data_IF_611088033772
#
_entry.id   IF_611088033772
#
_cell.length_a   1.000
_cell.length_b   1.000
_cell.length_c   1.000
_cell.angle_alpha   90.00
_cell.angle_beta   90.00
_cell.angle_gamma   90.00
#
_symmetry.space_group_name_H-M   'P 1'
#
loop_
_entity.id
_entity.type
_entity.pdbx_description
1 polymer ?
#
# COMPACT_ATOMS: atom_id res chain seq x y z
N UNK A 1 26.45 -18.20 36.03
CA UNK A 1 26.18 -16.37 35.71
C UNK A 1 25.06 -16.59 34.81
N UNK A 2 23.89 -15.55 34.98
CA UNK A 2 22.83 -15.85 34.41
C UNK A 2 22.70 -14.07 33.75
N UNK A 3 22.25 -13.76 32.45
CA UNK A 3 21.89 -12.65 32.10
C UNK A 3 22.01 -12.51 30.54
N UNK A 4 21.84 -11.68 29.41
CA UNK A 4 22.01 -11.87 28.05
C UNK A 4 23.37 -10.94 27.51
N UNK A 5 23.65 -11.73 26.15
CA UNK A 5 24.63 -11.00 25.63
C UNK A 5 24.31 -10.73 23.94
N UNK A 6 24.65 -9.82 23.31
CA UNK A 6 23.86 -9.56 21.96
C UNK A 6 24.29 -10.23 20.89
N UNK A 7 25.39 -10.91 21.04
CA UNK A 7 25.73 -11.59 19.86
C UNK A 7 26.49 -13.22 20.25
N UNK A 8 26.43 -14.32 19.44
CA UNK A 8 27.37 -15.72 19.31
C UNK A 8 28.18 -15.79 19.67
N UNK A 9 29.33 -14.89 19.26
CA UNK A 9 30.72 -14.36 19.39
C UNK A 9 30.92 -13.53 20.76
N UNK A 10 29.99 -12.96 21.57
CA UNK A 10 30.01 -12.29 22.68
C UNK A 10 30.07 -13.59 23.65
N UNK A 11 29.14 -14.74 23.80
CA UNK A 11 28.42 -15.85 24.30
C UNK A 11 29.74 -16.92 23.88
N UNK A 12 30.65 -16.68 22.93
CA UNK A 12 31.74 -18.07 22.86
C UNK A 12 33.28 -16.95 23.51
N UNK A 13 32.87 -16.07 23.53
CA UNK A 13 34.20 -14.98 24.21
C UNK A 13 34.18 -15.19 25.66
N UNK A 14 33.15 -15.23 26.07
CA UNK A 14 32.44 -15.03 28.05
C UNK A 14 32.34 -16.75 28.25
N UNK A 15 32.07 -17.63 27.53
CA UNK A 15 32.10 -18.94 28.08
C UNK A 15 33.79 -19.25 28.00
N UNK A 16 34.10 -18.99 26.80
CA UNK A 16 35.67 -19.68 26.65
C UNK A 16 36.47 -19.01 28.18
N UNK A 17 36.35 -17.52 28.33
CA UNK A 17 36.94 -17.00 29.57
C UNK A 17 36.47 -17.60 31.18
N UNK A 18 35.22 -17.82 31.01
CA UNK A 18 34.74 -18.50 32.32
C UNK A 18 35.23 -20.13 32.59
N UNK A 19 35.67 -21.00 31.57
CA UNK A 19 36.17 -21.97 31.35
C UNK A 19 37.57 -21.99 32.00
N UNK A 20 37.83 -21.24 31.82
CA UNK A 20 39.39 -21.14 32.39
C UNK A 20 39.69 -20.58 33.74
N UNK A 21 38.59 -19.52 34.21
CA UNK A 21 38.61 -18.53 35.42
C UNK A 21 38.26 -19.16 36.26
N UNK A 22 36.99 -20.19 36.14
CA UNK A 22 35.90 -20.28 36.95
C UNK A 22 35.11 -21.95 36.47
N UNK A 23 35.76 -23.04 36.36
CA UNK A 23 35.42 -24.25 35.93
C UNK A 23 34.08 -24.90 35.97
N UNK A 24 33.54 -24.39 37.20
CA UNK A 24 32.29 -25.17 38.17
C UNK A 24 31.62 -24.06 38.13
N UNK A 25 31.25 -22.57 37.11
CA UNK A 25 30.17 -21.70 37.31
C UNK A 25 29.48 -22.31 36.17
N UNK A 26 27.94 -22.59 36.61
CA UNK A 26 26.97 -22.72 35.27
C UNK A 26 26.43 -21.15 34.85
N UNK A 27 26.79 -21.60 33.14
CA UNK A 27 26.23 -20.67 32.71
C UNK A 27 24.89 -20.38 31.73
N UNK A 28 24.13 -19.83 32.18
CA UNK A 28 22.60 -19.58 31.73
C UNK A 28 22.79 -18.28 30.97
N UNK A 29 23.30 -17.94 30.11
CA UNK A 29 22.89 -17.02 29.30
C UNK A 29 22.23 -17.12 27.95
N UNK A 30 21.50 -16.20 27.74
CA UNK A 30 20.91 -16.13 26.23
C UNK A 30 21.62 -15.12 25.45
N UNK A 31 21.27 -15.53 24.28
CA UNK A 31 21.78 -14.70 22.99
C UNK A 31 20.73 -14.20 21.91
N UNK A 32 20.73 -12.42 22.39
CA UNK A 32 19.44 -12.01 21.68
C UNK A 32 19.37 -12.27 20.07
N UNK A 33 20.60 -12.06 19.10
CA UNK A 33 20.55 -12.93 17.85
C UNK A 33 19.92 -14.43 17.69
N UNK A 34 19.98 -14.83 18.66
CA UNK A 34 19.63 -15.97 18.74
C UNK A 34 17.35 -16.05 19.05
N UNK A 35 17.26 -14.95 19.94
CA UNK A 35 15.85 -14.72 20.05
C UNK A 35 15.69 -14.15 18.78
N UNK A 36 16.06 -13.24 18.30
CA UNK A 36 15.59 -12.28 16.72
C UNK A 36 15.46 -13.86 15.76
N UNK A 37 16.38 -14.44 15.72
CA UNK A 37 16.29 -15.65 15.15
C UNK A 37 15.20 -16.06 14.85
N UNK A 38 14.66 -16.74 16.15
CA UNK A 38 13.86 -17.56 16.90
C UNK A 38 12.27 -16.87 17.07
N UNK A 39 12.01 -15.90 16.76
CA UNK A 39 11.16 -14.82 16.84
C UNK A 39 10.67 -14.83 15.16
N UNK A 40 11.39 -14.35 14.70
CA UNK A 40 11.59 -14.94 13.14
C UNK A 40 11.31 -15.82 12.57
N UNK A 41 11.31 -17.10 13.03
CA UNK A 41 11.17 -18.36 12.70
C UNK A 41 9.30 -18.84 12.90
N UNK A 42 9.51 -18.09 14.19
CA UNK A 42 8.28 -18.31 14.89
C UNK A 42 7.22 -17.79 13.98
N UNK A 43 7.45 -16.06 13.79
CA UNK A 43 6.61 -15.52 12.52
C UNK A 43 6.27 -15.82 11.06
N UNK A 44 7.63 -16.38 10.58
CA UNK A 44 7.20 -17.21 9.95
C UNK A 44 6.46 -18.90 9.61
N UNK A 45 6.28 -19.34 10.42
CA UNK A 45 5.40 -20.88 10.84
C UNK A 45 4.20 -20.75 11.09
N UNK A 46 4.06 -19.21 11.30
CA UNK A 46 2.38 -18.99 11.96
C UNK A 46 1.78 -18.20 10.77
N UNK A 47 2.88 -17.53 9.41
CA UNK A 47 2.64 -16.90 8.53
C UNK A 47 1.85 -15.51 8.77
N UNK A 48 2.86 -14.91 10.06
CA UNK A 48 2.62 -13.34 10.45
C UNK A 48 3.58 -12.51 9.77
N UNK A 49 4.50 -12.92 9.47
CA UNK A 49 5.71 -12.45 8.65
C UNK A 49 4.93 -11.23 7.49
N UNK A 50 4.23 -11.87 6.74
CA UNK A 50 3.41 -10.99 5.94
C UNK A 50 2.80 -10.01 6.15
N UNK A 51 2.80 -9.41 7.62
CA UNK A 51 2.29 -7.87 8.28
C UNK A 51 2.97 -7.77 9.14
N UNK A 52 3.89 -8.48 10.05
CA UNK A 52 4.67 -8.17 10.85
C UNK A 52 6.16 -7.94 10.78
N UNK A 53 6.78 -7.25 11.33
CA UNK A 53 8.41 -6.91 11.77
C UNK A 53 8.84 -7.22 12.94
N UNK A 54 10.36 -7.73 12.98
CA UNK A 54 10.90 -7.73 14.06
C UNK A 54 11.88 -6.68 14.03
N UNK A 55 11.99 -5.59 14.64
CA UNK A 55 12.51 -4.63 14.87
C UNK A 55 13.86 -4.31 15.57
N UNK A 56 13.72 -5.19 16.96
CA UNK A 56 14.99 -5.49 17.68
C UNK A 56 14.80 -6.51 18.42
N UNK A 57 15.30 -7.39 18.92
CA UNK A 57 15.37 -7.80 20.35
C UNK A 57 16.94 -7.59 21.03
N UNK A 58 16.61 -6.85 22.51
CA UNK A 58 17.74 -6.70 23.00
C UNK A 58 17.10 -7.13 24.67
N UNK A 59 18.47 -7.84 25.63
CA UNK A 59 17.91 -8.41 26.73
C UNK A 59 16.40 -9.17 27.07
N UNK A 60 16.05 -10.04 25.99
CA UNK A 60 14.74 -10.49 26.49
C UNK A 60 13.49 -9.74 25.56
N UNK A 61 13.62 -8.33 25.37
CA UNK A 61 12.76 -7.62 25.17
C UNK A 61 12.67 -7.52 23.58
N UNK A 62 11.64 -8.02 22.86
CA UNK A 62 11.43 -7.72 21.63
C UNK A 62 10.59 -6.66 20.99
N UNK A 63 11.03 -6.06 20.03
CA UNK A 63 10.13 -5.10 19.48
C UNK A 63 9.51 -5.36 18.39
N UNK A 64 8.03 -5.68 18.05
CA UNK A 64 7.41 -5.74 16.87
C UNK A 64 6.76 -4.56 16.24
N UNK A 65 6.78 -4.23 14.71
CA UNK A 65 6.05 -3.56 14.13
C UNK A 65 5.33 -4.13 13.11
N UNK A 66 3.98 -3.00 12.71
CA UNK A 66 3.50 -3.36 11.63
C UNK A 66 2.16 -3.37 11.56
N UNK A 67 1.20 -4.68 11.33
CA UNK A 67 -0.44 -4.42 11.69
C UNK A 67 -1.21 -5.58 12.22
N UNK A 68 -2.18 -5.27 12.89
CA UNK A 68 -2.94 -6.11 13.43
C UNK A 68 -4.37 -6.12 13.00
N UNK A 69 -5.16 -7.06 13.28
CA UNK A 69 -6.43 -6.81 12.74
C UNK A 69 -7.58 -6.52 14.10
N UNK A 70 -7.03 -7.10 15.25
CA UNK A 70 -7.49 -6.01 16.04
C UNK A 70 -6.42 -6.02 17.42
N UNK A 71 -7.32 -5.86 18.75
CA UNK A 71 -6.60 -5.42 20.01
C UNK A 71 -6.34 -6.90 20.33
N UNK A 72 -7.26 -7.65 20.36
CA UNK A 72 -6.81 -9.53 20.63
C UNK A 72 -6.20 -10.20 19.95
N UNK A 73 -5.74 -9.28 18.64
CA UNK A 73 -4.81 -9.79 17.56
C UNK A 73 -3.39 -9.88 18.71
N UNK A 74 -3.17 -8.66 19.04
CA UNK A 74 -2.41 -8.08 19.40
C UNK A 74 -1.67 -9.03 20.19
N UNK A 75 -2.53 -8.72 21.59
CA UNK A 75 -2.09 -9.64 22.76
C UNK A 75 -1.81 -11.36 22.55
N UNK A 76 -2.63 -11.77 21.41
CA UNK A 76 -2.50 -12.88 20.85
C UNK A 76 -0.63 -13.12 20.60
N UNK A 77 -0.73 -12.15 19.50
CA UNK A 77 0.97 -12.56 19.09
C UNK A 77 2.02 -12.52 20.00
N UNK A 78 1.58 -11.18 21.63
CA UNK A 78 2.66 -11.24 22.12
C UNK A 78 2.85 -12.34 22.86
N UNK A 79 1.73 -13.27 23.46
CA UNK A 79 1.63 -14.40 23.52
C UNK A 79 2.18 -15.22 23.14
N UNK A 80 2.30 -15.29 22.02
CA UNK A 80 2.65 -16.97 20.97
C UNK A 80 4.18 -16.43 21.15
N UNK A 81 4.63 -14.96 21.26
CA UNK A 81 5.97 -14.81 21.32
C UNK A 81 7.01 -15.07 22.80
N UNK A 82 5.85 -14.98 23.24
CA UNK A 82 6.72 -15.10 24.71
C UNK A 82 6.24 -16.46 25.29
N UNK A 83 5.26 -17.36 24.69
CA UNK A 83 5.19 -18.75 25.01
C UNK A 83 6.29 -19.59 24.31
N UNK A 84 6.19 -18.98 22.68
CA UNK A 84 7.63 -20.23 21.77
C UNK A 84 8.83 -19.96 21.65
N UNK A 85 9.31 -18.34 22.30
CA UNK A 85 10.51 -18.47 22.15
C UNK A 85 12.03 -18.37 23.52
N UNK A 86 12.05 -18.85 23.74
CA UNK A 86 12.79 -18.77 25.08
C UNK A 86 14.08 -17.82 25.37
N UNK A 87 13.46 -17.09 26.66
CA UNK A 87 14.53 -15.56 26.99
C UNK A 87 13.77 -14.46 26.74
N UNK A 88 12.38 -14.44 25.74
CA UNK A 88 11.66 -13.45 25.88
C UNK A 88 10.62 -13.21 27.44
N UNK A 89 10.84 -12.29 27.77
CA UNK A 89 9.90 -11.93 29.24
C UNK A 89 9.01 -10.32 28.55
N UNK A 90 9.48 -9.86 27.22
CA UNK A 90 8.65 -8.60 27.10
C UNK A 90 8.61 -8.87 25.62
N UNK A 91 7.58 -8.07 25.31
CA UNK A 91 6.93 -8.21 23.83
C UNK A 91 6.35 -6.74 23.56
N UNK A 92 7.16 -5.50 23.22
CA UNK A 92 6.62 -4.35 22.90
C UNK A 92 5.99 -4.34 21.11
N UNK A 93 5.00 -3.89 20.92
CA UNK A 93 4.47 -3.80 19.87
C UNK A 93 3.71 -2.50 19.51
N UNK A 94 4.16 -2.00 18.25
CA UNK A 94 3.49 -0.59 17.62
C UNK A 94 3.04 -1.61 16.17
N UNK A 95 2.02 -1.74 16.37
CA UNK A 95 1.04 -2.14 15.51
C UNK A 95 -0.18 -1.08 15.06
N UNK A 96 -0.15 -0.92 13.56
CA UNK A 96 -1.59 -0.44 13.30
C UNK A 96 -2.71 -0.71 13.15
N UNK A 97 -3.90 -0.67 14.06
CA UNK A 97 -4.76 -1.38 13.93
C UNK A 97 -5.99 -0.56 13.06
N UNK A 98 -7.32 -1.44 12.40
CA UNK A 98 -8.17 -0.96 11.45
C UNK A 98 -8.18 0.02 11.10
N UNK A 99 -8.66 1.07 12.00
CA UNK A 99 -8.83 2.64 11.85
C UNK A 99 -7.63 3.16 11.60
N UNK A 100 -6.27 2.89 12.12
CA UNK A 100 -4.79 3.07 11.22
C UNK A 100 -4.55 3.21 9.86
N UNK A 101 -5.18 1.89 9.55
CA UNK A 101 -4.96 1.38 8.45
C UNK A 101 -5.82 2.04 7.29
N UNK A 102 -6.94 2.37 7.75
CA UNK A 102 -8.05 3.05 7.01
C UNK A 102 -7.39 4.81 6.54
N UNK A 103 -6.65 5.20 7.70
CA UNK A 103 -6.19 6.09 7.39
C UNK A 103 -5.04 6.30 6.75
N UNK A 104 -3.92 5.40 7.01
CA UNK A 104 -2.62 5.30 5.82
C UNK A 104 -3.22 4.77 4.87
N UNK A 105 -3.67 4.10 4.43
CA UNK A 105 -4.97 4.37 2.93
C UNK A 105 -5.45 5.48 2.44
N UNK A 106 -5.81 6.29 3.24
CA UNK A 106 -6.08 7.47 3.22
C UNK A 106 -5.37 8.34 2.50
N UNK A 107 -4.11 8.40 3.07
CA UNK A 107 -2.97 8.76 3.08
C UNK A 107 -2.51 8.84 1.70
N UNK A 108 -2.36 7.82 1.02
CA UNK A 108 -1.94 7.40 0.41
C UNK A 108 -2.77 7.63 -0.74
N UNK A 109 -3.79 7.52 -1.09
CA UNK A 109 -4.97 8.10 -2.18
C UNK A 109 -4.88 9.29 -2.16
N UNK A 110 -4.42 10.27 -1.03
CA UNK A 110 -4.45 11.91 -1.23
C UNK A 110 -3.55 11.72 -1.65
N UNK A 111 -1.96 11.27 -1.43
CA UNK A 111 -0.64 11.41 -2.16
C UNK A 111 -0.63 11.27 -3.99
N UNK A 112 -1.76 10.27 -4.31
CA UNK A 112 -1.89 9.77 -5.45
C UNK A 112 -3.01 10.51 -6.25
N UNK A 113 -3.39 11.78 -5.36
CA UNK A 113 -4.14 12.60 -6.12
C UNK A 113 -5.77 12.26 -6.77
N UNK A 114 -5.51 11.22 -5.77
CA UNK A 114 -7.54 10.45 -5.88
C UNK A 114 -8.17 10.81 -4.93
N UNK A 115 -8.34 11.38 -4.06
CA UNK A 115 -9.09 11.86 -2.63
C UNK A 115 -10.90 11.97 -3.22
N UNK A 116 -10.99 12.75 -3.96
CA UNK A 116 -11.91 13.43 -5.10
C UNK A 116 -12.53 12.44 -5.64
N UNK A 117 -12.26 11.67 -5.84
CA UNK A 117 -12.64 10.14 -6.80
C UNK A 117 -12.74 8.88 -6.29
N UNK A 118 -12.38 8.34 -5.09
CA UNK A 118 -12.00 7.12 -3.97
C UNK A 118 -12.38 7.82 -2.56
N UNK A 119 -13.51 6.98 -2.37
CA UNK A 119 -13.66 7.39 -0.44
C UNK A 119 -14.27 5.56 0.23
N UNK A 120 -13.29 5.79 0.88
CA UNK A 120 -12.54 4.77 1.87
C UNK A 120 -13.50 4.28 3.05
N UNK A 121 -13.89 3.52 3.04
CA UNK A 121 -14.92 3.43 4.07
C UNK A 121 -14.68 1.95 5.22
N UNK A 122 -15.04 2.01 5.98
CA UNK A 122 -14.67 0.39 6.75
C UNK A 122 -15.78 -0.61 7.28
N UNK A 123 -16.03 -1.31 6.81
CA UNK A 123 -17.34 -2.37 7.28
C UNK A 123 -16.88 -3.73 7.58
N UNK A 124 -17.10 -3.94 9.13
CA UNK A 124 -16.57 -5.11 9.60
C UNK A 124 -14.82 -5.34 9.84
N UNK A 125 -14.38 -6.44 9.12
CA UNK A 125 -13.05 -6.74 9.26
C UNK A 125 -12.51 -6.34 7.62
N UNK A 126 -13.02 -5.52 6.84
CA UNK A 126 -13.06 -5.59 5.47
C UNK A 126 -12.65 -3.98 5.14
N UNK A 127 -11.55 -2.91 4.56
CA UNK A 127 -11.94 -1.70 4.00
C UNK A 127 -13.05 -2.04 2.82
N UNK A 128 -13.43 -1.23 2.25
CA UNK A 128 -14.53 -0.63 1.10
C UNK A 128 -14.14 0.34 0.64
N UNK A 129 -13.69 0.36 -0.66
CA UNK A 129 -13.48 1.35 -1.67
C UNK A 129 -14.60 1.58 -3.01
N UNK A 130 -14.98 2.84 -3.14
CA UNK A 130 -15.85 2.97 -4.02
C UNK A 130 -15.40 4.29 -4.80
N UNK A 131 -15.18 4.40 -6.57
CA UNK A 131 -15.43 5.21 -6.64
C UNK A 131 -15.26 5.10 -8.24
N UNK A 132 -15.64 6.62 -9.15
CA UNK A 132 -15.37 6.47 -10.33
C UNK A 132 -13.94 6.75 -10.70
N UNK A 133 -12.75 6.15 -11.66
CA UNK A 133 -11.66 6.37 -11.90
C UNK A 133 -11.61 6.16 -13.31
N UNK A 134 -10.35 7.56 -13.98
CA UNK A 134 -9.92 7.14 -15.81
C UNK A 134 -8.94 6.16 -15.76
N UNK A 135 -8.76 5.72 -17.11
CA UNK A 135 -7.74 5.06 -16.66
C UNK A 135 -5.95 5.28 -16.38
N UNK A 136 -5.76 6.64 -16.53
CA UNK A 136 -4.68 6.98 -15.91
C UNK A 136 -4.69 6.69 -14.52
N UNK A 137 -5.87 7.12 -13.73
CA UNK A 137 -5.66 6.75 -12.15
C UNK A 137 -6.30 5.34 -11.98
N UNK A 138 -7.42 4.44 -12.47
CA UNK A 138 -6.81 3.12 -12.23
C UNK A 138 -5.36 2.83 -12.05
N UNK A 139 -4.82 3.29 -13.29
CA UNK A 139 -3.03 2.77 -12.87
C UNK A 139 -2.78 3.31 -11.33
N UNK A 140 -2.46 4.50 -11.58
CA UNK A 140 -2.19 5.77 -10.07
C UNK A 140 -2.48 4.19 -8.68
N UNK A 141 -4.24 3.62 -9.03
CA UNK A 141 -4.86 3.40 -7.76
C UNK A 141 -4.37 1.61 -7.46
N UNK A 142 -3.89 1.26 -8.39
CA UNK A 142 -3.44 -0.33 -8.39
C UNK A 142 -1.89 -0.15 -7.71
N UNK A 143 -1.25 1.11 -8.41
CA UNK A 143 0.08 1.07 -7.45
C UNK A 143 0.07 1.48 -5.93
N UNK A 144 -0.86 2.17 -5.90
CA UNK A 144 -0.79 2.42 -4.25
C UNK A 144 -1.59 1.57 -3.25
N UNK A 145 -2.93 0.68 -4.13
CA UNK A 145 -2.84 -0.96 -3.61
C UNK A 145 -1.40 -1.74 -3.51
N UNK A 146 -1.10 -2.00 -4.45
CA UNK A 146 0.03 -2.74 -4.17
C UNK A 146 0.88 -2.41 -2.98
N UNK A 147 1.71 -1.26 -3.09
CA UNK A 147 2.41 -0.63 -2.19
C UNK A 147 1.90 -0.66 -0.68
N UNK A 148 0.52 -0.34 -0.88
CA UNK A 148 -0.22 -1.08 0.48
C UNK A 148 0.11 -2.50 1.19
N UNK A 149 -0.15 -3.29 0.00
CA UNK A 149 -0.35 -4.52 0.44
C UNK A 149 1.47 -4.95 0.70
N UNK A 150 2.01 -4.81 0.12
CA UNK A 150 3.30 -4.86 0.00
C UNK A 150 3.74 -4.20 2.19
N UNK A 151 3.14 -3.35 1.94
CA UNK A 151 3.57 -2.96 3.97
C UNK A 151 3.11 -3.68 4.86
N UNK A 152 1.48 -3.71 4.51
CA UNK A 152 0.76 -4.11 5.60
C UNK A 152 0.04 -5.62 5.39
N UNK A 153 0.60 -6.70 4.33
CA UNK A 153 -0.30 -7.63 3.62
C UNK A 153 -1.82 -7.71 3.43
N UNK A 154 -2.46 -8.39 3.70
CA UNK A 154 -3.54 -9.12 3.98
C UNK A 154 -4.33 -8.76 5.47
N UNK A 155 -3.94 -8.14 5.87
CA UNK A 155 -4.36 -8.36 7.59
C UNK A 155 -5.76 -7.80 7.21
N UNK A 156 -5.92 -6.57 6.73
CA UNK A 156 -7.62 -5.71 6.17
C UNK A 156 -7.70 -5.89 5.08
N UNK A 157 -8.58 -7.16 4.47
CA UNK A 157 -8.85 -6.84 2.75
C UNK A 157 -9.19 -5.16 2.41
N UNK A 158 -8.92 -5.36 0.78
CA UNK A 158 -9.51 -4.26 0.35
C UNK A 158 -10.31 -4.43 -0.50
N UNK A 159 -11.71 -4.09 -0.46
CA UNK A 159 -12.49 -4.54 -1.46
C UNK A 159 -12.26 -3.51 -2.27
N UNK A 160 -12.12 -3.10 -3.56
CA UNK A 160 -12.73 -1.94 -4.21
C UNK A 160 -13.84 -2.34 -5.59
N UNK A 161 -14.63 -1.54 -5.19
CA UNK A 161 -15.92 -1.23 -6.49
C UNK A 161 -15.80 0.04 -7.24
N UNK A 162 -14.53 -0.15 -8.30
CA UNK A 162 -14.54 0.80 -8.92
C UNK A 162 -14.73 0.99 -10.47
N UNK A 163 -15.45 1.78 -10.56
CA UNK A 163 -16.35 1.86 -12.25
C UNK A 163 -15.28 2.87 -12.82
N UNK A 164 -15.10 2.48 -14.22
CA UNK A 164 -14.14 3.13 -15.78
C UNK A 164 -15.61 4.83 -15.43
N UNK A 165 -14.07 5.71 -15.19
CA UNK A 165 -14.92 6.97 -15.67
C UNK A 165 -14.55 7.54 -17.09
N UNK A 166 -15.21 7.36 -18.34
CA UNK A 166 -14.78 7.87 -19.32
C UNK A 166 -15.04 9.16 -19.80
N UNK A 167 -13.81 10.57 -19.39
CA UNK A 167 -14.69 11.94 -19.80
C UNK A 167 -15.20 12.03 -20.72
N UNK A 168 -16.23 13.07 -20.68
CA UNK A 168 -16.67 13.26 -22.22
C UNK A 168 -16.30 14.31 -22.74
N UNK A 169 -15.73 14.35 -23.92
CA UNK A 169 -15.09 15.15 -24.33
C UNK A 169 -15.63 16.68 -23.94
N UNK A 170 -14.90 17.90 -23.74
CA UNK A 170 -15.50 18.96 -23.68
C UNK A 170 -16.34 19.05 -24.89
N UNK A 171 -16.17 18.75 -25.58
CA UNK A 171 -16.51 19.44 -27.54
C UNK A 171 -18.03 17.94 -27.38
N UNK A 172 -18.81 17.67 -27.63
CA UNK A 172 -19.50 16.57 -28.29
C UNK A 172 -19.20 16.70 -29.79
N UNK A 173 -19.17 15.75 -30.18
CA UNK A 173 -18.84 15.63 -31.65
C UNK A 173 -20.25 14.26 -32.21
N UNK A 174 -21.00 14.69 -32.61
CA UNK A 174 -22.19 13.82 -33.18
C UNK A 174 -21.81 13.03 -34.06
N UNK A 175 -21.47 14.10 -35.55
CA UNK A 175 -20.99 13.52 -36.97
C UNK A 175 -19.65 14.36 -37.19
N UNK A 176 -18.91 13.29 -38.24
CA UNK A 176 -17.72 13.61 -38.56
C UNK A 176 -17.80 13.42 -39.85
N UNK A 177 -17.92 14.36 -40.72
CA UNK A 177 -17.53 14.36 -42.20
C UNK A 177 -16.43 14.52 -42.55
N UNK A 178 -15.63 13.40 -43.48
CA UNK A 178 -14.54 13.95 -44.27
C UNK A 178 -15.12 14.41 -45.83
N UNK A 179 -13.70 14.43 -46.83
CA UNK A 179 -13.62 15.16 -47.76
C UNK A 179 -13.46 16.07 -48.31
N UNK A 180 -13.66 16.76 -49.27
CA UNK A 180 -12.55 17.63 -50.12
C UNK A 180 -13.83 18.81 -49.51
N UNK A 181 -14.68 19.12 -48.19
CA UNK A 181 -15.02 20.03 -47.25
C UNK A 181 -15.63 19.46 -45.95
N UNK A 182 -14.43 19.37 -44.82
CA UNK A 182 -14.40 18.49 -44.40
C UNK A 182 -15.28 19.12 -42.82
N UNK A 183 -16.02 18.85 -42.42
CA UNK A 183 -16.94 19.70 -41.00
C UNK A 183 -17.93 18.54 -40.27
N UNK A 184 -17.63 18.95 -39.12
CA UNK A 184 -18.74 18.12 -38.03
C UNK A 184 -19.97 18.81 -37.76
N UNK A 185 -20.65 17.91 -36.93
CA UNK A 185 -21.97 18.36 -36.33
C UNK A 185 -21.94 18.08 -34.86
N UNK A 186 -21.86 18.97 -34.05
CA UNK A 186 -21.90 19.00 -32.58
C UNK A 186 -23.20 18.06 -31.81
N UNK A 187 -23.31 18.01 -30.66
CA UNK A 187 -24.08 17.47 -30.24
C UNK A 187 -25.33 18.59 -29.80
N UNK A 188 -24.97 19.56 -30.01
CA UNK A 188 -26.47 20.57 -30.21
C UNK A 188 -26.76 21.08 -31.21
N UNK A 189 -26.11 20.17 -32.68
CA UNK A 189 -26.71 20.09 -33.79
C UNK A 189 -26.46 21.41 -34.51
N UNK A 190 -24.76 21.76 -34.36
CA UNK A 190 -23.92 23.21 -35.18
C UNK A 190 -23.60 22.60 -36.07
N UNK A 191 -23.35 23.29 -37.17
CA UNK A 191 -22.29 22.76 -38.30
C UNK A 191 -21.08 23.50 -37.94
N UNK A 192 -20.09 23.17 -37.83
CA UNK A 192 -18.63 23.22 -37.60
C UNK A 192 -18.01 23.16 -38.90
N UNK A 193 -17.44 23.81 -39.85
CA UNK A 193 -16.20 23.48 -41.04
C UNK A 193 -14.60 23.78 -39.83
N UNK A 194 -13.92 23.38 -41.10
CA UNK A 194 -12.56 23.13 -40.41
C UNK A 194 -11.90 24.81 -40.08
N UNK A 195 -11.91 25.34 -39.37
CA UNK A 195 -10.94 26.96 -38.96
C UNK A 195 -12.61 27.54 -38.52
N UNK A 196 -13.52 26.88 -37.97
CA UNK A 196 -14.57 27.28 -36.91
C UNK A 196 -14.15 26.85 -35.88
N UNK A 197 -14.59 28.12 -34.69
CA UNK A 197 -14.77 27.86 -33.01
C UNK A 197 -15.93 27.26 -32.61
N UNK A 198 -15.79 26.60 -31.55
CA UNK A 198 -16.52 26.01 -30.90
C UNK A 198 -16.51 25.64 -29.06
N UNK A 199 -17.18 26.27 -28.31
CA UNK A 199 -16.70 26.29 -26.65
C UNK A 199 -15.21 27.17 -26.64
N UNK A 200 -14.61 28.01 -27.25
CA UNK A 200 -13.55 28.85 -27.52
C UNK A 200 -12.10 27.78 -27.79
N UNK A 201 -12.63 26.80 -28.71
CA UNK A 201 -11.60 26.29 -29.04
C UNK A 201 -11.90 26.02 -30.66
N UNK A 202 -10.55 26.28 -31.34
CA UNK A 202 -10.89 26.43 -33.24
C UNK A 202 -10.47 24.99 -34.00
N UNK A 203 -11.42 24.22 -34.64
CA UNK A 203 -11.24 22.71 -35.50
C UNK A 203 -10.23 23.27 -36.67
N UNK A 204 -9.45 22.39 -36.24
CA UNK A 204 -7.86 22.56 -37.16
C UNK A 204 -7.56 21.13 -38.05
N UNK A 205 -8.15 20.39 -37.58
CA UNK A 205 -8.06 19.36 -38.48
C UNK A 205 -9.45 18.06 -38.29
N UNK A 206 -10.39 17.48 -39.53
CA UNK A 206 -10.61 16.24 -39.64
C UNK A 206 -9.56 15.67 -40.73
N UNK A 207 -9.16 14.21 -40.21
CA UNK A 207 -8.41 13.02 -40.78
C UNK A 207 -8.78 11.88 -40.39
N UNK A 208 -9.10 10.81 -41.03
CA UNK A 208 -9.24 9.61 -40.86
C UNK A 208 -10.28 9.08 -39.76
N UNK A 209 -11.19 10.11 -39.00
CA UNK A 209 -12.07 9.96 -38.05
C UNK A 209 -11.43 10.35 -36.59
N UNK A 210 -10.38 11.33 -36.74
CA UNK A 210 -10.26 12.15 -36.02
C UNK A 210 -9.99 13.70 -36.16
N UNK A 211 -10.68 14.16 -35.00
CA UNK A 211 -11.50 15.24 -34.83
C UNK A 211 -9.99 16.18 -33.70
N UNK A 212 -9.21 17.42 -34.68
CA UNK A 212 -8.61 17.89 -33.49
C UNK A 212 -8.80 19.17 -33.33
N UNK A 213 -9.06 19.96 -32.03
CA UNK A 213 -9.50 21.09 -31.48
C UNK A 213 -8.21 21.81 -31.09
N UNK A 214 -7.58 22.86 -30.98
CA UNK A 214 -6.87 24.02 -30.31
C UNK A 214 -7.64 24.90 -29.80
N UNK A 215 -7.31 25.10 -28.77
CA UNK A 215 -7.54 26.35 -27.71
C UNK A 215 -7.01 26.62 -26.48
N UNK A 216 -7.73 26.26 -25.53
CA UNK A 216 -6.85 26.20 -23.91
C UNK A 216 -5.62 25.17 -23.43
N UNK A 217 -6.37 24.13 -24.52
CA UNK A 217 -6.04 22.66 -24.74
C UNK A 217 -5.99 21.89 -25.99
N UNK A 218 -5.61 21.35 -26.30
CA UNK A 218 -5.52 20.99 -27.79
C UNK A 218 -6.52 19.14 -27.12
N UNK A 219 -7.64 18.98 -27.89
CA UNK A 219 -8.34 17.79 -27.73
C UNK A 219 -8.45 17.54 -28.80
N UNK A 220 -8.39 15.87 -29.15
CA UNK A 220 -8.32 15.04 -29.83
C UNK A 220 -9.39 14.10 -29.56
N UNK A 221 -10.80 13.98 -30.29
CA UNK A 221 -11.74 13.10 -30.67
C UNK A 221 -11.51 12.32 -31.65
N UNK A 222 -11.55 11.19 -30.75
CA UNK A 222 -11.05 9.83 -32.47
C UNK A 222 -12.73 8.76 -32.17
N UNK A 223 -13.18 8.59 -33.18
CA UNK A 223 -14.33 7.67 -33.32
C UNK A 223 -13.69 5.90 -33.39
#
# INVERSE_FOLDING_TARGET
VLGYVATNSQYTSLTSALAIAAPAVEVKVIVDENILRDVRATLNGEALNAYLKVDDATQGVVALSGAASSVEAVERIRALVKERVPGVHEVKTNLLLPEQLRGKLKERIVAAGLSDRLVVTREGDELRLAGKLSMDEIRRWEEVLLAFSKDYGNVLPVRATVTRFVPKPPIGVQIIVGGAMPYIVTESGEHVNQGGNVDGHTLMSIKDGEVVFEGTQRIRIAR
#
